data_IF_038520317868
#
_entry.id   IF_038520317868
#
_cell.length_a   1.000
_cell.length_b   1.000
_cell.length_c   1.000
_cell.angle_alpha   90.00
_cell.angle_beta   90.00
_cell.angle_gamma   90.00
#
_symmetry.space_group_name_H-M   'P 1'
#
loop_
_entity.id
_entity.type
_entity.pdbx_description
1 polymer ?
#
# COMPACT_ATOMS: atom_id res chain seq x y z
N UNK A 1 -11.11 -10.06 9.36
CA UNK A 1 -10.42 -9.65 8.66
C UNK A 1 -9.49 -9.64 7.99
N UNK A 2 -9.24 -10.26 6.88
CA UNK A 2 -8.31 -11.12 5.90
C UNK A 2 -6.95 -10.71 6.36
N UNK A 3 -5.78 -11.32 6.76
CA UNK A 3 -5.10 -11.09 6.85
C UNK A 3 -4.07 -11.05 5.92
N UNK A 4 -4.29 -10.08 4.80
CA UNK A 4 -3.40 -9.49 3.65
C UNK A 4 -1.99 -9.41 4.45
N UNK A 5 -0.96 -10.42 3.78
CA UNK A 5 0.50 -9.75 4.46
C UNK A 5 0.77 -9.01 3.81
N UNK A 6 0.85 -7.62 3.62
CA UNK A 6 0.93 -6.66 2.72
C UNK A 6 2.17 -6.10 3.52
N UNK A 7 3.23 -6.08 2.80
CA UNK A 7 4.48 -5.43 3.26
C UNK A 7 4.29 -3.72 3.10
N UNK A 8 4.36 -3.14 4.05
CA UNK A 8 4.61 -1.71 3.49
C UNK A 8 5.75 -1.49 3.05
N UNK A 9 5.91 -0.59 1.92
CA UNK A 9 7.29 -0.13 1.15
C UNK A 9 7.21 1.48 1.59
N UNK A 10 8.33 1.58 2.26
CA UNK A 10 8.87 3.18 2.33
C UNK A 10 9.36 3.71 1.86
N UNK A 11 8.55 4.83 0.72
CA UNK A 11 8.74 5.65 0.16
C UNK A 11 8.72 6.88 0.24
N UNK A 12 9.41 7.52 -0.74
CA UNK A 12 9.62 9.27 -0.20
C UNK A 12 7.80 10.08 -0.40
N UNK A 13 6.78 9.45 -1.10
CA UNK A 13 5.89 9.17 -1.14
C UNK A 13 4.75 9.67 0.55
N UNK A 14 5.66 8.17 0.75
CA UNK A 14 5.03 8.10 2.99
C UNK A 14 4.85 9.61 3.43
N UNK A 15 5.66 10.54 3.15
CA UNK A 15 5.89 11.77 3.74
C UNK A 15 4.70 12.44 3.48
N UNK A 16 4.28 12.32 2.02
CA UNK A 16 3.21 13.15 1.19
C UNK A 16 1.63 12.52 1.73
N UNK A 17 1.69 11.85 2.50
CA UNK A 17 0.65 10.19 2.88
C UNK A 17 0.58 9.79 2.32
N UNK A 18 1.30 9.05 1.02
CA UNK A 18 1.11 8.05 0.17
C UNK A 18 1.65 7.00 1.10
N UNK A 19 0.97 5.87 1.48
CA UNK A 19 1.50 4.40 1.92
C UNK A 19 1.53 3.67 0.00
N UNK A 20 2.64 3.22 0.04
CA UNK A 20 2.80 1.71 -1.21
C UNK A 20 2.84 0.02 0.02
N UNK A 21 1.67 -0.02 -0.47
CA UNK A 21 2.01 -1.70 0.15
C UNK A 21 1.85 -2.79 -0.74
N UNK A 22 3.02 -3.94 -0.35
CA UNK A 22 3.14 -4.97 -1.75
C UNK A 22 2.81 -6.05 -0.90
N UNK A 23 1.94 -6.48 -1.78
CA UNK A 23 1.61 -8.55 -1.26
C UNK A 23 2.87 -9.48 -1.56
N UNK A 24 2.64 -10.41 -1.06
CA UNK A 24 3.50 -11.69 -1.11
C UNK A 24 3.24 -11.97 -2.85
N UNK A 25 2.43 -11.95 -3.41
CA UNK A 25 2.20 -12.42 -4.64
C UNK A 25 2.52 -11.26 -5.50
N UNK A 26 2.84 -10.48 -5.49
CA UNK A 26 3.94 -9.18 -6.23
C UNK A 26 2.60 -7.96 -6.67
N UNK A 27 1.41 -7.80 -6.04
CA UNK A 27 0.72 -6.99 -6.23
C UNK A 27 0.80 -5.72 -5.41
N UNK A 28 0.77 -4.66 -6.32
CA UNK A 28 0.88 -3.25 -5.91
C UNK A 28 -0.34 -2.56 -5.35
N UNK A 29 -0.29 -2.04 -3.83
CA UNK A 29 -1.16 -1.15 -3.55
C UNK A 29 -0.75 0.01 -3.13
N UNK A 30 -1.84 1.33 -3.64
CA UNK A 30 -1.52 2.25 -2.89
C UNK A 30 -2.75 2.82 -2.06
N UNK A 31 -2.09 3.57 -0.97
CA UNK A 31 -3.34 3.54 0.33
C UNK A 31 -2.52 5.25 0.36
N UNK A 32 -3.83 6.11 0.49
CA UNK A 32 -3.51 7.69 1.06
C UNK A 32 -3.87 7.96 2.33
N UNK A 33 -2.98 8.94 2.35
CA UNK A 33 -3.52 9.07 4.10
C UNK A 33 -5.18 9.92 4.06
N UNK A 34 -6.02 8.92 4.90
CA UNK A 34 -7.47 8.99 4.80
C UNK A 34 -8.10 8.51 3.61
N UNK A 35 -7.69 8.33 2.72
CA UNK A 35 -7.92 7.43 1.58
C UNK A 35 -8.53 6.21 1.30
N UNK A 36 -9.20 5.25 0.70
CA UNK A 36 -9.49 4.39 0.75
C UNK A 36 -8.03 3.37 -0.47
N UNK A 37 -7.68 2.25 -0.20
CA UNK A 37 -6.71 1.28 -0.68
C UNK A 37 -7.20 0.95 -1.63
N UNK A 38 -6.34 1.39 -3.08
CA UNK A 38 -6.63 0.99 -4.60
C UNK A 38 -5.40 0.44 -4.90
N UNK A 39 -5.91 -0.65 -5.78
CA UNK A 39 -4.68 -1.82 -6.06
C UNK A 39 -4.47 -1.01 -7.30
N UNK A 40 -3.03 -1.37 -7.79
CA UNK A 40 -2.41 -0.58 -8.70
C UNK A 40 -2.26 -2.12 -9.66
N UNK A 41 -2.85 -2.79 -10.40
CA UNK A 41 -2.81 -3.63 -11.30
C UNK A 41 -1.62 -3.11 -12.51
#
# INVERSE_FOLDING_TARGET
MPLIHVKRIWTPLSLVGISLLKDNDGHYYMKWRGGKLKKIG
#
